data_IF_621658196357
#
_entry.id   IF_621658196357
#
_cell.length_a   1.000
_cell.length_b   1.000
_cell.length_c   1.000
_cell.angle_alpha   90.00
_cell.angle_beta   90.00
_cell.angle_gamma   90.00
#
_symmetry.space_group_name_H-M   'P 1'
#
loop_
_entity.id
_entity.type
_entity.pdbx_description
1 polymer ?
#
# COMPACT_ATOMS: atom_id res chain seq x y z
N UNK A 1 -31.05 9.59 -39.90
CA UNK A 1 -29.83 10.26 -39.09
C UNK A 1 -30.45 10.83 -37.34
N UNK A 2 -31.65 12.01 -37.94
CA UNK A 2 -32.26 12.21 -36.17
C UNK A 2 -32.50 11.47 -35.26
N UNK A 3 -33.15 10.53 -35.81
CA UNK A 3 -34.02 9.48 -34.93
C UNK A 3 -32.75 8.06 -34.03
N UNK A 4 -31.66 8.38 -34.31
CA UNK A 4 -30.58 7.74 -33.94
C UNK A 4 -30.04 8.41 -32.40
N UNK A 5 -29.62 9.59 -32.48
CA UNK A 5 -29.28 10.32 -31.24
C UNK A 5 -29.59 10.36 -30.16
N UNK A 6 -31.18 10.04 -29.81
CA UNK A 6 -31.74 9.84 -28.23
C UNK A 6 -31.95 8.83 -28.21
N UNK A 7 -31.30 7.14 -28.64
CA UNK A 7 -31.49 6.26 -28.75
C UNK A 7 -30.42 5.81 -27.34
N UNK A 8 -31.23 4.82 -26.34
CA UNK A 8 -30.42 4.22 -25.23
C UNK A 8 -29.18 3.34 -26.10
N UNK A 9 -28.79 3.07 -26.72
CA UNK A 9 -27.76 2.60 -27.66
C UNK A 9 -26.41 3.74 -28.32
N UNK A 10 -26.74 4.92 -28.24
CA UNK A 10 -25.89 6.16 -28.88
C UNK A 10 -25.54 6.39 -27.50
N UNK A 11 -26.00 5.93 -26.39
CA UNK A 11 -25.37 6.58 -25.24
C UNK A 11 -24.42 5.38 -24.23
N UNK A 12 -24.58 4.13 -24.91
CA UNK A 12 -23.45 3.61 -24.61
C UNK A 12 -22.49 3.50 -25.63
N UNK A 13 -22.26 3.14 -26.48
CA UNK A 13 -21.52 3.47 -27.75
C UNK A 13 -20.28 4.80 -26.79
N UNK A 14 -20.13 5.62 -27.02
CA UNK A 14 -19.30 6.03 -26.33
C UNK A 14 -18.51 5.71 -25.59
N UNK A 15 -19.05 4.92 -24.60
CA UNK A 15 -18.31 4.09 -23.26
C UNK A 15 -17.59 2.73 -24.19
N UNK A 16 -18.09 2.80 -25.15
CA UNK A 16 -17.12 1.13 -26.11
C UNK A 16 -15.52 1.87 -25.88
N UNK A 17 -14.31 1.14 -25.74
CA UNK A 17 -13.24 1.56 -25.75
C UNK A 17 -12.88 1.06 -27.07
N UNK A 18 -13.06 -0.24 -27.22
CA UNK A 18 -12.96 -0.87 -28.71
C UNK A 18 -13.94 -1.88 -29.06
N UNK A 19 -14.11 -2.15 -30.57
CA UNK A 19 -14.83 -3.30 -30.88
C UNK A 19 -14.34 -3.85 -32.10
N UNK A 20 -14.10 -5.52 -31.85
CA UNK A 20 -13.14 -6.02 -32.79
C UNK A 20 -14.45 -6.58 -34.08
N UNK A 21 -14.23 -6.79 -35.18
CA UNK A 21 -14.76 -7.14 -36.02
C UNK A 21 -14.51 -8.28 -36.62
N UNK A 22 -15.09 -9.61 -36.30
CA UNK A 22 -15.02 -10.74 -37.41
C UNK A 22 -15.93 -11.54 -38.01
N UNK A 23 -16.34 -11.35 -38.95
CA UNK A 23 -17.83 -11.49 -39.53
C UNK A 23 -18.02 -12.91 -39.36
N UNK A 24 -20.12 -13.01 -39.03
CA UNK A 24 -20.73 -12.72 -38.85
C UNK A 24 -20.43 -11.32 -37.86
N UNK A 25 -19.58 -11.46 -36.35
CA UNK A 25 -19.87 -11.04 -35.12
C UNK A 25 -18.70 -10.00 -35.44
N UNK A 26 -19.59 -8.82 -34.15
CA UNK A 26 -19.23 -7.83 -33.97
C UNK A 26 -18.78 -7.90 -32.32
N UNK A 27 -17.43 -7.65 -31.28
CA UNK A 27 -17.03 -8.09 -30.09
C UNK A 27 -16.92 -6.41 -29.41
N UNK A 28 -17.33 -6.05 -28.51
CA UNK A 28 -17.41 -4.98 -28.21
C UNK A 28 -17.00 -4.57 -26.59
N UNK A 29 -16.29 -4.34 -26.09
CA UNK A 29 -15.73 -3.74 -25.04
C UNK A 29 -16.19 -2.75 -24.53
N UNK A 30 -17.10 -2.34 -23.61
CA UNK A 30 -18.32 -1.36 -23.26
C UNK A 30 -17.09 -0.94 -21.23
N UNK A 31 -17.38 0.13 -21.51
CA UNK A 31 -16.40 0.31 -19.96
C UNK A 31 -17.36 1.55 -19.45
N UNK A 32 -18.53 1.70 -18.84
CA UNK A 32 -19.72 2.35 -18.23
C UNK A 32 -18.96 3.37 -17.31
N UNK A 33 -17.91 2.96 -16.84
CA UNK A 33 -17.14 3.31 -15.57
C UNK A 33 -16.40 3.08 -15.27
N UNK A 34 -15.18 3.95 -14.47
CA UNK A 34 -13.60 3.52 -13.74
C UNK A 34 -14.03 2.38 -13.30
N UNK A 35 -12.89 1.11 -13.89
CA UNK A 35 -12.89 -0.20 -13.22
C UNK A 35 -14.01 -1.19 -13.38
N UNK A 36 -14.82 -0.85 -14.28
CA UNK A 36 -16.30 -1.79 -14.30
C UNK A 36 -16.27 -2.05 -16.16
N UNK A 37 -16.29 -3.22 -16.55
CA UNK A 37 -16.26 -3.49 -17.98
C UNK A 37 -17.43 -4.79 -18.08
N UNK A 38 -17.88 -4.56 -19.59
CA UNK A 38 -19.09 -5.59 -19.81
C UNK A 38 -18.78 -5.74 -21.63
N UNK A 39 -18.54 -7.03 -21.58
CA UNK A 39 -18.22 -7.57 -22.83
C UNK A 39 -19.28 -8.02 -23.60
N UNK A 40 -19.41 -7.47 -24.72
CA UNK A 40 -20.88 -7.88 -25.22
C UNK A 40 -20.72 -8.74 -27.17
N UNK A 41 -21.12 -9.42 -28.03
CA UNK A 41 -20.87 -9.90 -29.37
C UNK A 41 -22.61 -9.39 -29.87
N UNK A 42 -22.39 -8.37 -30.99
CA UNK A 42 -23.39 -8.63 -31.93
C UNK A 42 -23.73 -9.23 -32.86
N UNK A 43 -24.30 -9.90 -33.53
CA UNK A 43 -24.18 -10.63 -34.84
C UNK A 43 -24.98 -9.57 -35.65
N UNK A 44 -23.98 -9.71 -36.97
CA UNK A 44 -24.86 -8.79 -37.69
C UNK A 44 -25.81 -8.89 -39.08
N UNK A 45 -26.17 -10.07 -39.04
CA UNK A 45 -26.97 -10.90 -39.46
C UNK A 45 -28.55 -10.62 -38.72
N UNK A 46 -28.12 -10.78 -37.61
CA UNK A 46 -29.30 -11.57 -36.60
C UNK A 46 -30.06 -9.82 -36.11
N UNK A 47 -29.09 -9.58 -35.54
CA UNK A 47 -28.74 -8.41 -35.18
C UNK A 47 -28.95 -8.26 -33.28
N UNK A 48 -28.44 -10.02 -32.91
CA UNK A 48 -28.98 -10.64 -31.12
C UNK A 48 -27.74 -9.81 -30.60
N UNK A 49 -27.66 -10.00 -29.65
CA UNK A 49 -26.59 -9.23 -28.74
C UNK A 49 -26.58 -10.46 -27.45
N UNK A 50 -25.44 -10.76 -27.40
CA UNK A 50 -24.65 -12.06 -26.36
C UNK A 50 -23.64 -11.01 -24.96
N UNK A 51 -24.08 -11.61 -24.31
CA UNK A 51 -23.08 -10.94 -23.21
C UNK A 51 -21.73 -12.76 -23.59
N UNK A 52 -20.22 -11.42 -23.30
CA UNK A 52 -19.40 -12.39 -23.03
C UNK A 52 -18.64 -12.40 -22.06
N UNK A 53 -18.18 -13.52 -21.30
CA UNK A 53 -17.48 -13.44 -20.21
C UNK A 53 -15.55 -12.26 -21.02
N UNK A 54 -15.07 -12.30 -20.09
CA UNK A 54 -13.39 -12.01 -19.95
C UNK A 54 -13.17 -12.64 -21.60
N UNK A 55 -12.41 -14.37 -20.57
CA UNK A 55 -11.88 -15.28 -21.74
C UNK A 55 -12.70 -15.11 -23.10
N UNK A 56 -13.67 -15.30 -23.41
CA UNK A 56 -14.17 -15.26 -24.39
C UNK A 56 -14.11 -14.14 -25.15
N UNK A 57 -14.20 -12.92 -24.96
CA UNK A 57 -13.47 -11.71 -25.43
C UNK A 57 -12.16 -11.70 -25.93
N UNK A 58 -11.55 -11.99 -25.15
CA UNK A 58 -10.13 -12.29 -25.59
C UNK A 58 -9.52 -13.11 -26.64
N UNK A 59 -10.65 -14.69 -26.78
CA UNK A 59 -10.83 -15.11 -27.58
C UNK A 59 -11.02 -14.75 -29.01
N UNK A 60 -11.77 -14.06 -28.79
CA UNK A 60 -11.91 -13.04 -30.51
C UNK A 60 -10.96 -12.10 -30.53
N UNK A 61 -10.24 -11.44 -29.80
CA UNK A 61 -8.38 -10.43 -30.05
C UNK A 61 -7.73 -11.80 -30.58
N UNK A 62 -7.76 -13.13 -30.01
CA UNK A 62 -6.68 -14.19 -30.45
C UNK A 62 -7.14 -14.87 -31.54
N UNK A 63 -8.52 -15.15 -32.26
CA UNK A 63 -8.85 -15.13 -33.73
C UNK A 63 -8.25 -14.04 -34.46
N UNK A 64 -8.35 -12.79 -34.18
CA UNK A 64 -7.90 -11.85 -34.95
C UNK A 64 -6.75 -12.14 -35.62
N UNK A 65 -5.48 -12.48 -34.63
CA UNK A 65 -4.67 -12.40 -35.25
C UNK A 65 -4.30 -13.76 -35.80
N UNK A 66 -4.47 -14.66 -35.15
CA UNK A 66 -4.10 -15.98 -35.39
C UNK A 66 -4.74 -16.94 -36.19
N UNK A 67 -6.12 -16.73 -36.00
CA UNK A 67 -7.12 -17.03 -37.31
C UNK A 67 -7.36 -18.20 -35.84
N UNK A 68 -8.29 -19.07 -35.78
CA UNK A 68 -8.93 -20.06 -35.86
C UNK A 68 -7.97 -21.35 -34.50
N UNK A 69 -7.74 -20.86 -33.90
CA UNK A 69 -6.60 -21.96 -33.01
C UNK A 69 -7.57 -22.64 -31.64
N UNK A 70 -7.40 -23.99 -31.83
CA UNK A 70 -8.35 -25.06 -31.30
C UNK A 70 -7.47 -25.54 -29.81
N UNK A 71 -6.54 -24.41 -29.51
CA UNK A 71 -6.09 -25.40 -28.25
C UNK A 71 -6.84 -25.22 -27.01
N UNK A 72 -7.57 -26.28 -26.36
CA UNK A 72 -8.15 -26.15 -25.43
C UNK A 72 -7.34 -25.95 -23.87
N UNK A 73 -5.54 -25.73 -23.99
CA UNK A 73 -5.23 -25.75 -23.01
C UNK A 73 -4.31 -24.47 -22.68
N UNK A 74 -4.79 -23.39 -23.37
CA UNK A 74 -4.36 -22.07 -23.79
C UNK A 74 -4.06 -21.58 -21.93
N UNK A 75 -2.72 -21.32 -21.15
CA UNK A 75 -2.57 -20.53 -20.03
C UNK A 75 -4.00 -19.64 -19.73
N UNK A 76 -4.56 -19.33 -18.94
CA UNK A 76 -5.30 -18.43 -18.40
C UNK A 76 -5.10 -18.06 -17.24
N UNK A 77 -4.55 -17.03 -17.25
CA UNK A 77 -3.72 -15.80 -15.67
C UNK A 77 -4.80 -15.13 -15.02
N UNK A 78 -5.46 -16.23 -13.97
CA UNK A 78 -6.52 -15.84 -13.35
C UNK A 78 -6.29 -15.64 -11.49
N UNK A 79 -6.36 -14.02 -11.47
CA UNK A 79 -5.77 -13.87 -10.18
C UNK A 79 -7.38 -13.46 -9.09
N UNK A 80 -8.45 -13.66 -9.59
CA UNK A 80 -9.63 -13.31 -8.68
C UNK A 80 -9.61 -13.94 -7.99
N UNK A 81 -9.54 -15.60 -7.71
CA UNK A 81 -9.49 -16.38 -6.65
C UNK A 81 -8.68 -15.90 -5.85
N UNK A 82 -7.22 -15.35 -6.03
CA UNK A 82 -6.58 -15.72 -4.67
C UNK A 82 -6.63 -14.09 -4.13
N UNK A 83 -7.40 -13.28 -4.16
CA UNK A 83 -7.85 -11.93 -3.80
C UNK A 83 -9.21 -11.51 -3.08
N UNK A 84 -9.82 -12.98 -3.01
CA UNK A 84 -11.39 -13.46 -2.37
C UNK A 84 -11.18 -12.94 -0.82
N UNK A 85 -10.22 -13.12 -0.14
CA UNK A 85 -9.87 -13.09 1.24
C UNK A 85 -10.12 -11.24 1.53
N UNK A 86 -9.33 -10.62 0.66
CA UNK A 86 -9.53 -8.77 0.61
C UNK A 86 -10.53 -8.46 0.29
N UNK A 87 -11.17 -7.55 1.36
CA UNK A 87 -11.91 -6.78 1.18
C UNK A 87 -11.97 -5.95 -0.17
N UNK A 88 -13.16 -5.66 -1.27
CA UNK A 88 -12.80 -5.03 -2.68
C UNK A 88 -13.64 -3.61 -2.29
N UNK A 89 -13.50 -2.10 -2.78
CA UNK A 89 -14.37 -1.26 -2.73
C UNK A 89 -14.86 -1.26 -3.95
N UNK A 90 -16.19 -1.24 -4.14
CA UNK A 90 -17.07 -1.28 -5.25
C UNK A 90 -17.28 0.35 -5.77
N UNK A 91 -16.86 1.37 -5.33
CA UNK A 91 -17.45 2.77 -5.35
C UNK A 91 -15.61 3.26 -6.49
N UNK A 92 -15.63 3.50 -7.96
CA UNK A 92 -14.10 4.17 -8.62
C UNK A 92 -14.30 4.99 -7.88
N UNK A 93 -14.87 6.04 -6.54
CA UNK A 93 -14.09 7.10 -6.28
C UNK A 93 -12.99 7.25 -4.74
N UNK A 94 -12.81 5.50 -4.93
CA UNK A 94 -12.27 4.96 -3.78
C UNK A 94 -10.61 4.32 -4.80
N UNK A 95 -10.87 4.63 -5.89
CA UNK A 95 -9.37 4.10 -6.52
C UNK A 95 -8.30 5.10 -6.10
N UNK A 96 -7.05 4.57 -6.13
CA UNK A 96 -6.23 5.36 -5.47
C UNK A 96 -6.11 5.24 -3.67
N UNK A 97 -7.25 4.95 -3.15
CA UNK A 97 -7.52 5.19 -1.25
C UNK A 97 -7.75 4.25 -0.59
N UNK A 98 -7.11 2.99 -1.58
CA UNK A 98 -6.84 1.97 -0.70
C UNK A 98 -6.12 1.76 0.68
N UNK A 99 -5.75 2.48 1.49
CA UNK A 99 -5.17 2.83 2.62
C UNK A 99 -6.13 2.83 3.73
N UNK A 100 -7.04 4.37 2.96
CA UNK A 100 -7.99 4.77 3.96
C UNK A 100 -9.06 3.65 4.35
N UNK A 101 -9.58 2.78 2.94
CA UNK A 101 -10.58 1.80 2.94
C UNK A 101 -10.03 0.54 3.66
N UNK A 102 -8.65 0.19 3.67
CA UNK A 102 -7.82 -0.85 4.96
C UNK A 102 -8.51 -0.58 6.27
N UNK A 103 -7.78 0.88 6.59
CA UNK A 103 -7.87 1.42 7.73
C UNK A 103 -9.33 1.30 8.47
N UNK A 104 -10.38 1.69 7.55
CA UNK A 104 -11.80 1.61 7.72
C UNK A 104 -12.15 0.05 8.26
N UNK A 105 -11.63 -1.13 7.41
CA UNK A 105 -11.96 -2.16 7.65
C UNK A 105 -11.13 -2.93 8.84
N UNK A 106 -9.76 -2.51 8.79
CA UNK A 106 -8.91 -2.91 9.67
C UNK A 106 -9.60 -2.46 11.45
N UNK A 107 -10.07 -1.45 11.70
CA UNK A 107 -10.78 -0.60 13.05
C UNK A 107 -12.30 -1.48 13.00
N UNK A 108 -12.46 -1.73 11.83
CA UNK A 108 -14.35 -2.26 12.19
C UNK A 108 -14.06 -4.31 12.55
N UNK A 109 -12.86 -4.29 11.66
CA UNK A 109 -12.85 -5.52 12.34
C UNK A 109 -12.53 -5.53 14.35
N UNK A 110 -11.39 -4.92 14.05
CA UNK A 110 -10.88 -4.44 15.43
C UNK A 110 -12.05 -3.94 16.45
N UNK A 111 -13.01 -3.36 16.22
CA UNK A 111 -13.95 -2.91 17.39
C UNK A 111 -15.42 -4.54 17.08
N UNK A 112 -15.18 -5.52 16.21
CA UNK A 112 -16.06 -6.67 16.39
C UNK A 112 -15.68 -7.71 17.01
N UNK A 113 -14.60 -7.68 17.22
CA UNK A 113 -13.64 -8.80 17.99
C UNK A 113 -12.19 -8.87 18.70
N UNK A 114 -12.42 -8.82 19.81
CA UNK A 114 -11.44 -8.46 20.76
C UNK A 114 -10.03 -9.27 20.62
N UNK A 115 -10.14 -10.65 20.41
CA UNK A 115 -9.31 -11.46 19.69
C UNK A 115 -8.47 -11.12 18.38
N UNK A 116 -8.87 -10.17 17.70
CA UNK A 116 -8.06 -9.26 16.38
C UNK A 116 -7.23 -8.23 16.87
N UNK A 117 -7.18 -8.33 18.03
CA UNK A 117 -6.15 -6.69 18.60
C UNK A 117 -5.17 -7.53 19.07
N UNK A 118 -4.95 -8.95 19.52
CA UNK A 118 -3.82 -10.14 19.76
C UNK A 118 -2.87 -9.98 19.12
N UNK A 119 -2.87 -9.68 17.42
CA UNK A 119 -2.09 -9.78 16.18
C UNK A 119 -1.42 -8.33 16.23
N UNK A 120 -1.57 -7.04 16.87
CA UNK A 120 -0.99 -5.80 16.94
C UNK A 120 -0.36 -5.95 18.16
N UNK A 121 -0.60 -6.57 19.50
CA UNK A 121 0.22 -6.62 20.31
C UNK A 121 1.50 -7.55 20.68
N UNK A 122 0.97 -8.75 19.81
CA UNK A 122 2.71 -9.36 19.12
C UNK A 122 3.53 -8.76 17.88
N UNK A 123 2.58 -8.33 17.24
CA UNK A 123 3.31 -7.15 16.08
C UNK A 123 4.30 -5.74 16.96
N UNK A 124 3.57 -5.27 18.23
CA UNK A 124 4.63 -4.57 18.86
C UNK A 124 5.75 -5.66 19.73
N UNK A 125 5.50 -6.52 20.13
CA UNK A 125 6.49 -7.45 20.82
C UNK A 125 7.25 -7.57 20.35
N UNK A 126 7.37 -8.41 19.09
CA UNK A 126 8.03 -8.57 18.02
C UNK A 126 9.06 -7.92 17.53
N UNK A 127 8.25 -6.44 17.58
CA UNK A 127 9.13 -5.47 17.03
C UNK A 127 10.36 -5.42 17.34
N UNK A 128 11.69 -5.17 16.95
CA UNK A 128 13.05 -5.57 16.72
C UNK A 128 13.32 -4.94 15.91
N UNK A 129 14.67 -3.79 15.84
CA UNK A 129 16.02 -3.33 14.98
C UNK A 129 17.31 -3.90 15.57
N UNK A 130 18.20 -4.47 14.83
CA UNK A 130 19.08 -4.61 15.09
C UNK A 130 19.98 -5.58 16.43
N UNK A 131 18.66 -6.39 16.29
CA UNK A 131 18.85 -6.88 17.62
C UNK A 131 18.25 -6.39 18.99
N UNK A 132 18.05 -4.66 19.10
CA UNK A 132 17.25 -4.35 20.30
C UNK A 132 15.60 -4.26 20.54
N UNK A 133 15.15 -4.55 21.75
CA UNK A 133 13.69 -4.51 21.26
C UNK A 133 12.91 -3.05 21.43
N UNK A 134 12.02 -2.72 20.64
CA UNK A 134 11.02 -1.89 20.49
C UNK A 134 9.76 -2.44 20.98
N UNK A 135 9.14 -0.89 21.43
CA UNK A 135 7.80 -0.84 21.75
C UNK A 135 7.38 -1.68 22.98
N UNK A 136 7.10 -3.00 22.95
CA UNK A 136 6.62 -3.63 23.97
C UNK A 136 7.96 -4.85 24.39
N UNK A 137 7.90 -5.09 25.16
CA UNK A 137 9.14 -6.11 26.04
C UNK A 137 7.87 -7.47 26.66
N UNK A 138 8.55 -8.49 26.75
CA UNK A 138 8.40 -10.09 27.03
C UNK A 138 6.95 -9.79 28.27
N UNK A 139 7.16 -8.20 29.20
CA UNK A 139 6.38 -8.38 30.74
C UNK A 139 5.40 -8.06 30.37
N UNK A 140 4.63 -7.70 28.84
CA UNK A 140 3.18 -8.04 28.21
C UNK A 140 2.96 -8.68 27.84
N UNK A 141 2.38 -9.73 28.00
CA UNK A 141 1.79 -11.26 27.40
C UNK A 141 0.66 -11.38 26.50
N UNK A 142 -0.33 -10.42 26.85
CA UNK A 142 -1.55 -9.96 26.55
C UNK A 142 -2.46 -8.83 26.98
N UNK A 143 -3.39 -8.50 25.93
CA UNK A 143 -4.12 -7.74 26.03
C UNK A 143 -4.39 -7.22 27.75
N UNK A 144 -4.66 -7.97 28.16
CA UNK A 144 -5.18 -8.09 29.69
C UNK A 144 -4.44 -7.60 30.78
N UNK A 145 -3.07 -7.71 30.59
CA UNK A 145 -1.35 -6.92 31.13
C UNK A 145 -1.41 -5.96 30.54
N UNK A 146 -1.91 -5.36 29.20
CA UNK A 146 -1.74 -4.48 28.29
C UNK A 146 -2.11 -2.94 29.05
N UNK A 147 -3.14 -2.99 29.50
CA UNK A 147 -4.28 -2.03 29.64
C UNK A 147 -3.82 -1.21 31.53
N UNK A 148 -3.74 -2.44 32.32
CA UNK A 148 -3.18 -2.08 33.48
C UNK A 148 -1.68 -1.39 33.18
N UNK A 149 -0.79 -1.99 32.51
CA UNK A 149 0.94 -1.31 32.21
C UNK A 149 0.22 0.10 31.64
N UNK A 150 -0.25 0.38 30.55
CA UNK A 150 -0.40 1.59 30.07
C UNK A 150 -0.76 2.85 31.59
N UNK A 151 -2.00 2.34 32.62
CA UNK A 151 -2.58 2.73 33.42
C UNK A 151 -1.20 3.71 34.45
N UNK A 152 -0.66 2.58 34.57
CA UNK A 152 0.36 2.77 35.39
C UNK A 152 1.68 3.97 34.70
N UNK A 153 1.87 3.79 33.03
CA UNK A 153 2.71 4.51 32.28
C UNK A 153 2.09 6.29 32.60
N UNK A 154 1.17 5.69 32.17
CA UNK A 154 -0.03 7.41 31.97
C UNK A 154 -0.17 7.82 33.46
N UNK A 155 0.00 7.43 34.18
CA UNK A 155 0.39 8.07 36.14
C UNK A 155 1.43 9.04 36.06
N UNK A 156 2.43 7.77 35.91
CA UNK A 156 4.16 8.04 36.12
C UNK A 156 4.60 9.41 34.74
N UNK A 157 3.71 9.39 33.58
CA UNK A 157 4.46 10.09 32.68
C UNK A 157 3.55 11.85 32.72
N UNK A 158 1.80 11.34 33.63
CA UNK A 158 1.35 12.98 33.92
C UNK A 158 2.03 13.64 35.24
N UNK A 159 2.95 12.89 35.73
CA UNK A 159 4.14 13.61 37.08
C UNK A 159 5.63 14.02 36.64
N UNK A 160 5.50 13.91 34.91
CA UNK A 160 6.66 14.95 34.62
C UNK A 160 6.42 15.73 33.64
N UNK A 161 7.63 17.04 33.73
CA UNK A 161 7.36 18.14 33.14
C UNK A 161 7.46 17.05 31.37
N UNK A 162 6.58 18.33 30.66
CA UNK A 162 5.99 17.49 29.43
C UNK A 162 7.20 17.43 28.02
N UNK A 163 8.13 17.78 28.55
CA UNK A 163 9.74 18.28 28.01
C UNK A 163 10.65 17.23 28.27
N UNK A 164 10.47 16.63 29.21
CA UNK A 164 11.46 15.81 30.07
C UNK A 164 11.83 14.73 28.75
N UNK A 165 13.13 14.89 28.77
CA UNK A 165 13.78 13.75 27.72
C UNK A 165 13.44 11.97 27.67
N UNK A 166 13.48 11.13 26.75
CA UNK A 166 12.96 9.55 26.99
C UNK A 166 14.28 9.31 28.20
N UNK A 167 15.31 9.17 28.09
CA UNK A 167 16.73 8.83 28.60
C UNK A 167 16.53 9.16 30.35
N UNK A 168 15.99 10.19 30.74
CA UNK A 168 15.67 10.31 32.02
C UNK A 168 14.38 9.68 32.82
N UNK A 169 13.74 8.81 32.24
CA UNK A 169 12.71 7.98 32.71
C UNK A 169 12.81 6.47 31.85
N UNK A 170 13.24 5.95 31.23
CA UNK A 170 13.68 5.13 30.80
C UNK A 170 13.68 3.71 31.27
N UNK A 171 14.29 3.62 32.41
CA UNK A 171 14.60 2.67 33.61
C UNK A 171 12.88 2.21 33.93
N UNK A 172 12.13 3.51 33.95
CA UNK A 172 11.02 3.17 34.92
C UNK A 172 9.98 2.59 33.69
N UNK A 173 10.10 3.16 32.28
CA UNK A 173 9.26 2.84 31.75
C UNK A 173 8.80 1.19 31.18
N UNK A 174 10.97 0.89 30.99
CA UNK A 174 11.50 -0.51 31.20
C UNK A 174 10.48 -1.15 31.89
N UNK A 175 11.06 -1.14 33.56
CA UNK A 175 10.17 -1.90 34.67
C UNK A 175 8.37 -2.13 34.23
N UNK A 176 8.09 -1.54 33.74
CA UNK A 176 6.74 -1.32 33.11
C UNK A 176 6.17 -2.48 31.61
N UNK A 177 7.33 -2.69 30.86
CA UNK A 177 7.00 -3.45 29.86
C UNK A 177 7.02 -2.62 28.83
N UNK A 178 7.78 -1.05 28.37
CA UNK A 178 7.90 -0.29 27.32
C UNK A 178 9.56 -0.03 27.27
N UNK A 179 9.54 -0.56 26.43
CA UNK A 179 10.94 -0.38 25.39
C UNK A 179 11.22 0.87 24.70
N UNK A 180 12.37 1.15 24.21
CA UNK A 180 12.67 2.69 23.21
C UNK A 180 11.07 2.92 22.14
N UNK A 181 10.75 4.01 21.46
CA UNK A 181 10.20 3.95 19.95
C UNK A 181 8.69 4.65 20.02
N UNK A 182 8.49 4.94 21.80
CA UNK A 182 7.29 5.82 21.95
C UNK A 182 7.39 7.43 21.71
N UNK A 183 8.38 7.56 21.77
CA UNK A 183 8.73 9.09 21.88
C UNK A 183 10.04 9.65 22.36
N UNK A 184 10.49 11.01 22.18
CA UNK A 184 11.76 11.60 22.86
C UNK A 184 11.77 11.93 23.82
N UNK A 185 10.25 12.69 23.79
CA UNK A 185 9.90 13.77 25.25
C UNK A 185 8.26 12.53 25.97
N UNK A 186 8.36 13.07 26.85
CA UNK A 186 7.40 12.54 28.04
C UNK A 186 6.18 13.21 27.43
N UNK A 187 5.79 14.36 26.90
CA UNK A 187 4.76 14.42 25.95
C UNK A 187 4.32 13.83 25.12
N UNK A 188 5.13 13.34 23.94
CA UNK A 188 5.19 12.41 22.67
C UNK A 188 4.84 10.60 23.36
N UNK A 189 5.28 10.14 24.25
CA UNK A 189 5.59 9.33 24.60
C UNK A 189 3.83 8.86 25.38
N UNK A 190 3.27 10.08 25.90
CA UNK A 190 2.17 10.14 26.27
C UNK A 190 0.71 10.08 25.41
N UNK A 191 1.16 10.65 24.15
CA UNK A 191 0.50 10.96 23.33
C UNK A 191 0.87 9.65 22.31
N UNK A 192 1.49 8.87 21.89
CA UNK A 192 1.24 7.80 21.59
C UNK A 192 0.66 6.15 22.30
N UNK A 193 1.25 6.41 23.66
CA UNK A 193 0.74 5.35 24.65
C UNK A 193 -1.28 5.68 24.30
N UNK A 194 -1.58 7.22 24.39
CA UNK A 194 -3.14 7.42 24.71
C UNK A 194 -3.68 7.08 22.86
N UNK A 195 -3.07 7.29 22.47
CA UNK A 195 -3.33 6.45 20.52
C UNK A 195 -3.95 4.78 20.71
N UNK A 196 -3.14 3.59 21.37
CA UNK A 196 -3.09 2.51 21.29
C UNK A 196 -3.84 2.56 22.28
N UNK A 197 -4.24 3.01 23.31
CA UNK A 197 -5.56 3.05 24.46
C UNK A 197 -6.86 3.12 23.41
N UNK A 198 -6.68 4.45 23.07
CA UNK A 198 -8.23 4.58 22.03
C UNK A 198 -8.62 3.40 21.36
N UNK A 199 -7.24 2.66 20.48
CA UNK A 199 -7.59 1.62 19.56
C UNK A 199 -8.19 0.62 20.71
N UNK A 200 -7.63 0.30 21.59
CA UNK A 200 -7.79 -0.72 22.40
C UNK A 200 -9.44 -0.83 22.97
N UNK A 201 -9.97 0.67 23.22
CA UNK A 201 -11.32 0.96 23.26
C UNK A 201 -12.72 0.96 22.37
N UNK A 202 -12.06 1.72 21.59
CA UNK A 202 -12.68 2.23 20.66
C UNK A 202 -11.91 2.62 19.07
N UNK A 203 -11.63 1.56 18.11
CA UNK A 203 -10.99 1.66 17.13
C UNK A 203 -11.33 3.08 15.72
N UNK A 204 -10.80 3.17 15.75
CA UNK A 204 -11.33 4.30 14.29
C UNK A 204 -10.25 4.33 13.36
N UNK A 205 -11.02 4.52 12.26
CA UNK A 205 -9.86 4.66 11.12
C UNK A 205 -8.47 5.48 11.39
N UNK A 206 -8.70 7.16 11.54
CA UNK A 206 -8.09 8.23 12.04
C UNK A 206 -7.05 7.91 13.08
N UNK A 207 -7.29 7.41 14.30
CA UNK A 207 -6.20 6.98 15.54
C UNK A 207 -5.62 5.68 14.60
N UNK A 208 -5.95 4.75 14.42
CA UNK A 208 -5.09 3.63 13.48
C UNK A 208 -3.88 4.60 12.86
N UNK A 209 -4.66 5.09 12.03
CA UNK A 209 -3.51 5.26 10.80
C UNK A 209 -2.39 6.14 11.07
N UNK A 210 -2.85 6.86 12.48
CA UNK A 210 -1.67 7.92 12.99
C UNK A 210 -0.83 7.05 14.00
N UNK A 211 -1.46 5.88 14.72
CA UNK A 211 -0.89 5.70 15.19
C UNK A 211 0.50 4.46 14.60
N UNK A 212 -0.22 3.70 14.03
CA UNK A 212 0.92 2.38 13.04
C UNK A 212 1.60 3.28 12.20
N UNK A 213 1.47 5.03 11.95
CA UNK A 213 2.07 5.87 10.90
C UNK A 213 3.31 6.48 12.03
N UNK A 214 2.95 6.25 13.69
CA UNK A 214 4.13 6.77 14.55
C UNK A 214 4.76 5.41 14.92
N UNK A 215 4.76 4.53 14.34
CA UNK A 215 5.63 2.96 15.02
C UNK A 215 6.75 3.22 14.22
N UNK A 216 8.35 2.93 14.89
CA UNK A 216 9.04 3.51 13.83
C UNK A 216 9.45 2.52 13.58
N UNK A 217 9.16 1.96 11.96
CA UNK A 217 9.36 0.34 11.16
C UNK A 217 10.65 0.81 10.02
N UNK A 218 10.50 2.22 9.82
CA UNK A 218 11.48 2.24 7.98
C UNK A 218 12.81 2.55 8.75
N UNK A 219 13.75 1.88 8.74
CA UNK A 219 15.34 2.65 9.18
C UNK A 219 16.07 1.77 8.00
N UNK A 220 15.87 0.92 7.24
CA UNK A 220 16.88 0.54 5.67
C UNK A 220 15.45 -0.05 4.83
N UNK A 221 15.43 0.89 3.45
CA UNK A 221 14.92 1.12 2.11
C UNK A 221 15.85 0.58 1.39
N UNK A 222 15.38 -0.11 0.31
CA UNK A 222 16.31 -0.64 -1.18
C UNK A 222 15.18 -0.51 -1.95
N UNK A 223 15.68 0.87 -3.07
CA UNK A 223 15.13 0.99 -4.28
C UNK A 223 15.84 0.37 -5.48
N UNK A 224 15.10 -0.31 -6.14
CA UNK A 224 15.43 -1.50 -7.56
C UNK A 224 15.27 -0.51 -8.55
N UNK A 225 16.23 0.09 -9.29
CA UNK A 225 15.90 0.49 -10.31
C UNK A 225 16.73 0.00 -11.98
N UNK A 226 16.54 -1.31 -11.90
CA UNK A 226 17.55 -2.67 -13.03
C UNK A 226 18.52 -1.45 -14.38
N UNK A 227 16.89 -0.85 -14.78
CA UNK A 227 17.22 -0.59 -16.09
C UNK A 227 18.36 0.90 -16.03
N UNK A 228 18.74 1.36 -17.49
CA UNK A 228 19.33 2.50 -17.62
C UNK A 228 20.35 2.59 -17.04
N UNK A 229 20.90 3.77 -16.98
CA UNK A 229 22.53 4.33 -16.76
C UNK A 229 22.32 5.41 -15.41
N UNK A 230 22.21 4.91 -14.13
CA UNK A 230 21.98 5.28 -13.10
C UNK A 230 23.18 5.89 -12.45
N UNK A 231 23.13 7.08 -12.71
CA UNK A 231 23.67 8.04 -12.03
C UNK A 231 23.93 9.28 -11.68
N UNK A 232 24.46 10.09 -10.79
CA UNK A 232 24.14 11.68 -10.50
C UNK A 232 24.59 13.00 -11.33
N UNK A 233 25.53 12.44 -12.35
CA UNK A 233 25.68 13.58 -13.32
C UNK A 233 26.01 12.60 -14.70
N UNK A 234 26.38 13.57 -15.57
CA UNK A 234 26.68 13.14 -17.13
C UNK A 234 25.37 11.85 -17.66
N UNK A 235 24.12 11.47 -16.92
CA UNK A 235 23.44 10.00 -17.44
C UNK A 235 22.36 10.69 -18.37
N UNK A 236 22.16 11.94 -17.98
CA UNK A 236 20.75 12.66 -18.60
C UNK A 236 20.85 12.65 -19.75
N UNK A 237 19.81 12.41 -20.90
CA UNK A 237 19.75 11.40 -22.10
C UNK A 237 20.71 10.24 -23.08
N UNK A 238 20.76 9.51 -21.53
CA UNK A 238 21.42 8.43 -22.56
C UNK A 238 20.00 7.21 -22.40
N UNK A 239 20.52 6.27 -23.27
CA UNK A 239 19.47 5.41 -23.71
C UNK A 239 18.71 4.79 -22.10
N UNK A 240 17.25 4.82 -22.71
CA UNK A 240 16.91 4.63 -20.95
C UNK A 240 16.83 5.21 -19.33
N UNK A 241 17.36 6.66 -20.03
CA UNK A 241 17.72 7.46 -18.85
C UNK A 241 17.14 8.69 -18.61
N UNK A 242 15.98 8.66 -17.81
CA UNK A 242 15.31 10.01 -18.28
C UNK A 242 14.59 9.97 -16.84
N UNK A 243 13.40 10.64 -16.38
CA UNK A 243 12.66 10.98 -15.43
C UNK A 243 12.80 10.18 -14.15
N UNK A 244 12.82 8.84 -14.33
CA UNK A 244 12.86 8.04 -13.74
C UNK A 244 13.98 8.20 -12.59
N UNK A 245 15.04 8.25 -13.06
CA UNK A 245 16.47 8.73 -12.30
C UNK A 245 16.23 10.10 -11.18
N UNK A 246 15.81 11.18 -12.33
CA UNK A 246 15.62 12.59 -11.56
C UNK A 246 14.68 11.73 -10.44
N UNK A 247 13.46 11.34 -10.30
CA UNK A 247 12.00 11.20 -9.79
C UNK A 247 13.01 10.62 -8.05
N UNK A 248 13.72 8.98 -8.92
CA UNK A 248 14.31 8.52 -7.48
C UNK A 248 15.44 9.51 -6.58
N UNK A 249 15.97 9.86 -7.22
CA UNK A 249 17.43 10.78 -7.00
C UNK A 249 16.39 11.85 -5.19
N UNK A 250 15.37 12.53 -6.06
CA UNK A 250 14.38 13.40 -5.24
C UNK A 250 13.93 12.90 -4.23
N UNK A 251 13.36 11.85 -4.47
CA UNK A 251 12.29 10.89 -3.40
C UNK A 251 13.57 10.39 -2.59
N UNK A 252 14.70 10.01 -2.79
CA UNK A 252 15.67 9.57 -1.62
C UNK A 252 16.26 10.83 -0.44
N UNK A 253 15.99 11.58 -1.02
CA UNK A 253 16.17 13.17 -0.14
C UNK A 253 15.33 13.22 0.89
N UNK A 254 14.33 13.01 0.02
CA UNK A 254 12.43 13.29 0.99
C UNK A 254 12.69 12.78 2.11
N UNK A 255 12.76 11.37 1.37
CA UNK A 255 12.73 10.11 2.20
C UNK A 255 13.57 9.89 3.28
N UNK A 256 14.95 10.49 3.53
CA UNK A 256 16.24 10.17 4.30
C UNK A 256 15.56 11.22 5.38
N UNK A 257 15.28 12.32 4.91
CA UNK A 257 14.58 13.51 6.06
C UNK A 257 13.44 13.19 6.72
N UNK A 258 13.10 12.38 6.23
CA UNK A 258 11.59 12.20 6.81
C UNK A 258 11.87 10.90 7.20
N UNK A 259 12.49 9.66 7.05
CA UNK A 259 13.00 9.13 8.01
C UNK A 259 14.20 9.61 9.10
N UNK A 260 14.80 10.34 8.85
CA UNK A 260 15.87 11.07 10.41
C UNK A 260 14.88 11.85 11.33
N UNK A 261 13.59 12.68 10.59
CA UNK A 261 12.55 12.80 11.69
C UNK A 261 11.88 12.12 12.79
N UNK A 262 11.66 11.55 11.70
CA UNK A 262 10.63 10.03 12.76
C UNK A 262 11.54 9.16 13.70
N UNK A 263 12.35 9.12 13.23
CA UNK A 263 13.85 8.43 14.41
C UNK A 263 13.71 8.87 14.93
N UNK A 264 13.93 10.18 14.99
CA UNK A 264 15.05 11.53 16.48
C UNK A 264 13.26 11.96 17.25
N UNK A 265 12.03 11.46 16.44
CA UNK A 265 10.68 12.18 17.11
C UNK A 265 10.16 11.09 18.38
N UNK A 266 10.74 9.65 17.42
CA UNK A 266 10.43 8.35 18.38
C UNK A 266 11.74 7.93 19.34
N UNK A 267 12.74 8.75 20.17
CA UNK A 267 13.91 8.62 20.66
C UNK A 267 14.80 8.02 20.27
N UNK A 268 14.75 7.22 19.11
CA UNK A 268 15.87 6.14 18.96
C UNK A 268 17.54 7.31 17.93
N UNK A 269 18.05 6.51 18.61
CA UNK A 269 19.48 6.95 18.12
C UNK A 269 19.90 6.32 16.62
N UNK A 270 18.82 5.69 15.50
CA UNK A 270 19.10 5.18 14.47
C UNK A 270 19.60 5.83 13.11
N UNK A 271 20.92 5.05 12.79
CA UNK A 271 21.23 6.12 11.42
C UNK A 271 20.44 5.31 9.98
N UNK A 272 19.34 5.98 9.59
CA UNK A 272 18.74 5.60 8.60
C UNK A 272 19.46 5.47 7.28
N UNK A 273 19.48 3.71 6.16
CA UNK A 273 20.19 3.29 5.61
C UNK A 273 19.50 2.88 4.14
N UNK A 274 19.58 3.92 2.81
CA UNK A 274 19.07 3.79 1.65
C UNK A 274 19.59 3.02 0.84
N UNK A 275 19.55 2.25 0.07
CA UNK A 275 20.39 1.59 -0.81
C UNK A 275 19.51 1.46 -2.37
N UNK A 276 20.11 2.21 -3.36
CA UNK A 276 19.47 2.35 -4.95
C UNK A 276 20.37 1.11 -5.43
N UNK A 277 19.68 -0.09 -5.48
CA UNK A 277 20.56 -1.27 -6.85
C UNK A 277 20.24 -0.96 -8.14
N UNK A 278 21.25 -1.30 -8.84
CA UNK A 278 20.68 -0.83 -10.27
C UNK A 278 22.13 -1.71 -11.08
N UNK A 279 21.63 -1.96 -11.98
CA UNK A 279 22.92 -2.49 -12.80
C UNK A 279 24.43 -1.83 -12.95
N UNK A 280 25.70 -2.72 -12.45
CA UNK A 280 26.28 -2.38 -12.80
C UNK A 280 26.98 -2.41 -13.98
N UNK A 281 27.12 -1.21 -14.94
CA UNK A 281 27.93 -1.17 -15.68
C UNK A 281 29.16 -0.89 -16.08
N UNK A 282 29.97 -1.60 -16.88
CA UNK A 282 31.21 -1.41 -17.02
C UNK A 282 32.04 -1.40 -18.00
N UNK A 283 32.00 -0.35 -19.04
CA UNK A 283 32.65 -0.22 -19.90
C UNK A 283 33.91 0.47 -19.80
N UNK A 284 35.44 0.36 -20.94
CA UNK A 284 36.48 0.48 -20.59
C UNK A 284 36.46 1.86 -21.50
N UNK A 285 35.57 2.51 -22.81
CA UNK A 285 35.46 2.99 -23.63
C UNK A 285 34.31 4.18 -23.36
N UNK A 286 33.92 4.85 -22.29
CA UNK A 286 32.63 5.44 -22.15
C UNK A 286 32.75 7.19 -22.85
N UNK A 287 34.56 7.38 -23.12
CA UNK A 287 34.43 8.49 -24.15
C UNK A 287 33.94 8.70 -25.98
N UNK A 288 33.20 7.41 -26.29
CA UNK A 288 32.76 8.10 -27.21
C UNK A 288 31.31 7.90 -27.34
N UNK A 289 30.14 7.89 -26.89
CA UNK A 289 28.89 8.23 -26.97
C UNK A 289 28.68 9.78 -26.63
#
# INVERSE_FOLDING_TARGET
MKMLKDSPFNKVLPSAQEAIVLPPFVAIAIRPRPGVWEYVRVNVFELSVDHLSVAEYLRFKEELVDGQCNDNYVLELDFEPFNATFPRPSRSSTIGNGVQFLNCHLSSSMLRNKESLEPLLDFLRAHKHNGHAMMLNDRIQNISKLQPAFARAEEYLSKLPPSTPYSEFEFELQGMGFERGWGDIAQRVSETIHLLLEILQAPDPSTLETFLGRIPMVFNVVIVSPHGYFGQANVLGLPDTGGQIIYILDQVRALEDEMLLRIQKQGLDVIPKILIASVLIYSRNLKHY
#
